data_IF_458724764268
#
_entry.id   IF_458724764268
#
_cell.length_a   1.000
_cell.length_b   1.000
_cell.length_c   1.000
_cell.angle_alpha   90.00
_cell.angle_beta   90.00
_cell.angle_gamma   90.00
#
_symmetry.space_group_name_H-M   'P 1'
#
loop_
_entity.id
_entity.type
_entity.pdbx_description
1 polymer ?
#
# COMPACT_ATOMS: atom_id res chain seq x y z
N UNK A 1 14.63 5.69 -5.30
CA UNK A 1 14.34 6.20 -6.86
C UNK A 1 12.89 6.27 -6.80
N UNK A 2 12.09 4.42 -6.88
CA UNK A 2 10.76 4.77 -6.93
C UNK A 2 9.90 5.32 -5.99
N UNK A 3 11.01 4.76 -4.74
CA UNK A 3 9.70 4.86 -3.28
C UNK A 3 9.98 6.11 -3.27
N UNK A 4 11.04 7.22 -3.82
CA UNK A 4 10.52 8.77 -3.96
C UNK A 4 9.28 9.27 -5.00
N UNK A 5 9.28 8.70 -5.69
CA UNK A 5 7.74 8.77 -6.66
C UNK A 5 6.65 8.20 -6.13
N UNK A 6 7.02 7.12 -5.58
CA UNK A 6 5.16 6.63 -4.91
C UNK A 6 5.00 7.67 -3.46
N UNK A 7 6.31 8.08 -2.84
CA UNK A 7 5.90 9.23 -1.61
C UNK A 7 5.65 10.41 -2.41
N UNK A 8 5.88 10.86 -2.92
CA UNK A 8 5.45 11.97 -4.08
C UNK A 8 4.37 12.04 -4.62
N UNK A 9 3.76 10.43 -5.06
CA UNK A 9 2.27 10.47 -5.44
C UNK A 9 1.21 10.20 -4.20
N UNK A 10 1.98 10.13 -3.23
CA UNK A 10 1.18 9.85 -1.76
C UNK A 10 0.96 11.52 -1.50
N UNK A 11 1.81 12.10 -1.11
CA UNK A 11 1.67 13.94 -0.87
C UNK A 11 0.90 14.61 -1.82
N UNK A 12 0.82 13.64 -3.58
CA UNK A 12 0.22 14.91 -3.96
C UNK A 12 -1.78 13.74 -3.51
N UNK A 13 -1.69 13.22 -3.86
CA UNK A 13 -3.04 12.14 -3.33
C UNK A 13 -3.46 13.01 -2.44
N UNK A 14 -2.94 13.05 -1.09
CA UNK A 14 -3.23 13.78 0.15
C UNK A 14 -4.03 15.16 -0.11
N UNK A 15 -3.38 16.31 -0.95
CA UNK A 15 -3.89 17.59 -1.95
C UNK A 15 -5.54 17.29 -2.71
N UNK A 16 -4.80 16.25 -3.55
CA UNK A 16 -6.40 15.92 -3.97
C UNK A 16 -7.65 15.44 -2.91
N UNK A 17 -7.28 14.55 -2.18
CA UNK A 17 -8.49 14.51 -1.08
C UNK A 17 -8.86 15.34 -0.44
N UNK A 18 -7.44 16.52 0.20
CA UNK A 18 -8.43 17.84 0.77
C UNK A 18 -9.28 18.28 -0.37
N UNK A 19 -8.95 18.79 -1.63
CA UNK A 19 -9.92 19.64 -2.19
C UNK A 19 -11.16 18.74 -2.56
N UNK A 20 -11.37 17.52 -2.69
CA UNK A 20 -12.42 16.78 -2.92
C UNK A 20 -13.45 16.92 -1.71
N UNK A 21 -12.74 16.64 -0.71
CA UNK A 21 -13.51 16.87 0.39
C UNK A 21 -14.39 18.35 0.78
N UNK A 22 -13.40 19.57 0.46
CA UNK A 22 -13.68 20.75 0.23
C UNK A 22 -14.86 21.07 -0.74
N UNK A 23 -15.06 20.26 -1.58
CA UNK A 23 -15.97 20.48 -2.54
C UNK A 23 -17.24 19.28 -2.48
N UNK A 24 -16.91 18.40 -1.67
CA UNK A 24 -17.93 17.40 -1.51
C UNK A 24 -18.14 17.14 0.16
N UNK A 25 -18.05 17.89 1.08
CA UNK A 25 -18.17 18.07 2.40
C UNK A 25 -19.13 17.04 2.69
N UNK A 26 -20.25 17.16 2.79
CA UNK A 26 -21.21 16.66 3.17
C UNK A 26 -21.54 14.96 2.90
N UNK A 27 -21.13 14.31 2.13
CA UNK A 27 -20.79 13.07 1.42
C UNK A 27 -19.92 12.40 1.83
N UNK A 28 -18.82 13.20 1.54
CA UNK A 28 -17.64 12.53 2.35
C UNK A 28 -17.67 12.14 4.03
N UNK A 29 -18.20 13.25 5.04
CA UNK A 29 -18.80 13.33 5.87
C UNK A 29 -19.75 11.86 6.52
N UNK A 30 -21.18 12.18 5.63
CA UNK A 30 -21.42 10.80 6.10
C UNK A 30 -21.47 9.50 5.62
N UNK A 31 -20.45 9.32 4.33
CA UNK A 31 -20.07 8.15 3.74
C UNK A 31 -18.76 7.75 3.52
N UNK A 32 -17.36 8.63 3.95
CA UNK A 32 -16.77 7.87 3.57
C UNK A 32 -16.15 8.24 2.15
N UNK A 33 -14.58 7.73 1.96
CA UNK A 33 -14.43 7.13 0.56
C UNK A 33 -15.02 5.69 0.45
N UNK A 34 -15.28 5.90 -0.72
CA UNK A 34 -15.45 4.39 -1.27
C UNK A 34 -14.14 3.92 -1.67
N UNK A 35 -13.73 2.23 -0.92
CA UNK A 35 -12.36 1.83 -1.32
C UNK A 35 -12.11 1.35 -2.72
N UNK A 36 -13.16 1.37 -3.30
CA UNK A 36 -12.51 1.11 -5.00
C UNK A 36 -12.36 2.58 -5.49
N UNK A 37 -13.36 3.31 -5.23
CA UNK A 37 -13.00 5.31 -5.86
C UNK A 37 -11.03 5.31 -5.14
N UNK A 38 -11.25 5.01 -4.14
CA UNK A 38 -10.17 5.38 -3.47
C UNK A 38 -8.28 4.92 -3.86
N UNK A 39 -8.75 3.43 -4.14
CA UNK A 39 -7.43 2.69 -4.67
C UNK A 39 -7.09 2.95 -6.11
N UNK A 40 -8.44 3.70 -6.90
CA UNK A 40 -8.44 4.24 -8.22
C UNK A 40 -7.88 5.11 -8.16
N UNK A 41 -8.09 5.85 -7.37
CA UNK A 41 -7.53 7.70 -7.19
C UNK A 41 -6.19 7.54 -7.14
N UNK A 42 -5.84 6.75 -5.76
CA UNK A 42 -4.25 7.25 -5.86
C UNK A 42 -3.18 5.80 -6.97
N UNK A 43 -3.86 5.19 -7.74
CA UNK A 43 -3.75 4.36 -8.34
C UNK A 43 -3.57 5.45 -9.97
N UNK A 44 -3.97 6.21 -10.34
CA UNK A 44 -4.08 7.10 -11.37
C UNK A 44 -2.94 8.29 -10.97
N UNK A 45 -3.12 8.77 -9.79
CA UNK A 45 -1.53 9.38 -9.31
C UNK A 45 -0.36 8.90 -9.44
N UNK A 46 -0.41 7.76 -8.67
CA UNK A 46 0.66 6.84 -9.04
C UNK A 46 1.48 7.09 -10.98
N UNK A 47 0.33 6.63 -11.43
CA UNK A 47 0.73 6.20 -13.00
C UNK A 47 0.99 7.94 -13.27
N UNK A 48 0.20 8.76 -12.96
CA UNK A 48 0.73 10.04 -13.80
C UNK A 48 2.05 10.18 -12.95
N UNK A 49 2.45 10.44 -11.36
CA UNK A 49 3.98 10.81 -11.30
C UNK A 49 4.73 9.58 -12.19
N UNK A 50 5.00 8.36 -12.47
CA UNK A 50 5.56 7.16 -12.73
C UNK A 50 5.74 8.18 -14.15
N UNK A 51 4.49 8.71 -15.12
CA UNK A 51 4.96 8.95 -16.48
C UNK A 51 5.30 10.26 -16.55
N UNK A 52 5.38 11.29 -16.05
CA UNK A 52 5.97 12.55 -15.40
C UNK A 52 7.66 11.95 -15.36
N UNK A 53 7.64 10.97 -14.33
CA UNK A 53 9.27 11.04 -14.67
C UNK A 53 9.74 9.74 -15.41
N UNK A 54 9.42 9.50 -16.59
CA UNK A 54 9.31 9.18 -17.91
C UNK A 54 9.24 7.35 -17.77
N UNK A 55 8.64 6.81 -16.58
CA UNK A 55 8.47 5.19 -16.78
C UNK A 55 7.11 4.91 -17.12
N UNK A 56 6.93 4.28 -18.35
CA UNK A 56 6.02 3.32 -18.84
C UNK A 56 5.59 2.25 -17.87
N UNK A 57 4.10 2.58 -16.84
CA UNK A 57 3.42 1.92 -16.30
C UNK A 57 2.52 1.50 -16.35
N UNK A 58 1.60 0.13 -16.19
CA UNK A 58 0.32 0.23 -16.49
C UNK A 58 -0.90 -0.73 -15.37
N UNK A 59 -1.82 -0.31 -15.40
CA UNK A 59 -2.90 -0.69 -13.83
C UNK A 59 -3.91 -1.92 -14.43
N UNK A 60 -3.56 -2.84 -13.81
CA UNK A 60 -3.97 -3.94 -13.79
C UNK A 60 -4.67 -3.94 -12.97
N UNK A 61 -6.01 -4.23 -12.57
CA UNK A 61 -7.13 -4.43 -11.60
C UNK A 61 -7.03 -6.12 -11.46
N UNK A 62 -6.70 -6.50 -10.12
CA UNK A 62 -6.41 -8.06 -10.30
C UNK A 62 -7.83 -8.14 -9.38
N UNK A 63 -8.98 -7.94 -10.00
CA UNK A 63 -10.32 -8.33 -9.80
C UNK A 63 -9.63 -9.84 -9.46
N UNK A 64 -10.27 -11.15 -8.32
CA UNK A 64 -10.64 -12.26 -8.26
C UNK A 64 -11.16 -11.86 -7.05
N UNK A 65 -12.57 -12.07 -7.68
CA UNK A 65 -13.91 -11.43 -6.87
C UNK A 65 -14.29 -12.25 -5.93
N UNK A 66 -13.20 -14.08 -5.63
CA UNK A 66 -13.74 -14.92 -5.06
C UNK A 66 -13.16 -14.90 -3.80
N UNK A 67 -11.74 -14.30 -3.82
CA UNK A 67 -10.94 -14.70 -2.72
C UNK A 67 -10.32 -13.67 -1.91
N UNK A 68 -10.25 -12.36 -2.04
CA UNK A 68 -10.24 -11.03 -2.26
C UNK A 68 -11.18 -10.13 -1.06
N UNK A 69 -11.18 -9.68 0.41
CA UNK A 69 -12.56 -9.27 0.76
C UNK A 69 -12.38 -7.22 0.35
N UNK A 70 -11.68 -7.09 -0.36
CA UNK A 70 -11.48 -5.79 -0.96
C UNK A 70 -10.55 -5.69 -1.83
N UNK A 71 -10.64 -4.31 -2.54
CA UNK A 71 -9.77 -3.72 -3.75
C UNK A 71 -8.40 -4.63 -3.51
N UNK A 72 -7.55 -4.51 -4.29
CA UNK A 72 -6.54 -4.91 -4.94
C UNK A 72 -6.08 -4.68 -6.28
N UNK A 73 -5.24 -3.44 -6.77
CA UNK A 73 -4.28 -3.14 -7.27
C UNK A 73 -3.64 -3.32 -7.90
N UNK A 74 -2.61 -3.77 -9.14
CA UNK A 74 -1.26 -3.72 -9.32
C UNK A 74 -1.23 -2.99 -10.67
N UNK A 75 -0.07 -1.94 -10.17
CA UNK A 75 0.57 -1.24 -11.37
C UNK A 75 2.55 -2.26 -11.96
N UNK A 76 2.15 -2.38 -13.04
CA UNK A 76 3.24 -2.85 -13.54
C UNK A 76 3.99 -2.00 -14.65
N UNK A 77 5.54 -1.84 -14.22
CA UNK A 77 6.51 -1.48 -15.34
C UNK A 77 7.67 -2.64 -15.82
N UNK A 78 8.36 -2.27 -16.74
CA UNK A 78 9.32 -3.30 -16.68
C UNK A 78 10.50 -3.29 -15.38
N UNK A 79 10.56 -2.24 -14.99
CA UNK A 79 11.66 -2.30 -13.50
C UNK A 79 11.01 -2.53 -12.60
N UNK A 80 9.78 -2.62 -12.43
CA UNK A 80 9.56 -2.99 -10.99
C UNK A 80 7.54 -2.93 -11.10
N UNK A 81 7.22 -3.34 -9.58
CA UNK A 81 5.92 -3.76 -9.76
C UNK A 81 5.54 -3.11 -8.11
N UNK A 82 3.86 -2.04 -8.16
CA UNK A 82 3.83 -1.93 -7.08
C UNK A 82 2.17 -1.71 -6.98
N UNK A 83 1.72 -3.05 -5.97
CA UNK A 83 0.58 -3.02 -5.20
C UNK A 83 0.24 -2.19 -4.58
N UNK A 84 -1.01 -1.93 -4.75
CA UNK A 84 -2.08 -0.78 -3.68
C UNK A 84 -3.37 -1.29 -3.10
N UNK A 85 -3.55 -1.62 -2.04
CA UNK A 85 -4.77 -2.23 -1.35
C UNK A 85 -5.14 -1.03 -0.84
N UNK A 86 -6.21 -1.05 -1.35
CA UNK A 86 -7.14 0.16 -0.58
C UNK A 86 -8.65 -0.23 0.38
N UNK A 87 -8.54 -0.37 1.72
CA UNK A 87 -8.93 -0.76 2.70
C UNK A 87 -10.14 0.05 3.46
N UNK A 88 -11.68 -0.51 4.10
CA UNK A 88 -12.11 1.27 4.59
C UNK A 88 -12.22 0.38 6.14
N UNK A 89 -12.07 1.01 7.16
CA UNK A 89 -11.92 0.68 8.51
C UNK A 89 -13.26 1.15 9.47
N UNK A 90 -14.17 0.68 8.85
CA UNK A 90 -15.85 1.24 9.20
C UNK A 90 -16.01 1.54 11.02
N UNK A 91 -15.66 -0.02 11.07
CA UNK A 91 -15.61 -0.14 12.12
C UNK A 91 -14.57 -0.47 13.30
N UNK A 92 -13.41 -0.65 12.72
CA UNK A 92 -11.93 -0.37 13.03
C UNK A 92 -11.82 -2.28 13.68
N UNK A 93 -12.88 -2.44 13.79
CA UNK A 93 -12.73 -3.67 14.89
C UNK A 93 -11.83 -5.31 14.30
N UNK A 94 -11.32 -6.36 15.34
CA UNK A 94 -10.52 -7.24 15.08
C UNK A 94 -10.90 -7.49 13.75
N UNK A 95 -11.99 -7.79 13.46
CA UNK A 95 -12.29 -8.61 12.34
C UNK A 95 -12.02 -8.00 10.76
N UNK A 96 -12.57 -6.13 10.79
CA UNK A 96 -11.49 -5.62 9.72
C UNK A 96 -10.09 -5.24 9.94
N UNK A 97 -9.54 -5.57 10.84
CA UNK A 97 -7.85 -4.89 10.80
C UNK A 97 -7.62 -7.02 10.37
N UNK A 98 -8.12 -7.87 10.61
CA UNK A 98 -7.23 -8.92 10.32
C UNK A 98 -8.01 -8.95 8.97
N UNK A 99 -8.75 -8.93 7.88
CA UNK A 99 -9.09 -8.95 7.02
C UNK A 99 -7.88 -8.10 5.71
N UNK A 100 -7.78 -6.40 6.44
CA UNK A 100 -6.28 -6.29 5.86
C UNK A 100 -4.81 -6.85 5.84
N UNK A 101 -4.76 -7.80 7.31
CA UNK A 101 -3.47 -8.27 7.30
C UNK A 101 -3.77 -9.45 6.50
N UNK A 102 -4.49 -10.16 6.58
CA UNK A 102 -5.40 -11.24 5.50
C UNK A 102 -4.28 -10.97 3.60
N UNK A 103 -5.63 -9.67 3.58
CA UNK A 103 -4.71 -9.29 2.22
C UNK A 103 -3.47 -8.90 2.05
N UNK A 104 -2.58 -8.21 2.67
CA UNK A 104 -1.83 -7.86 3.08
C UNK A 104 -0.22 -9.56 2.35
N UNK A 105 -0.85 -10.07 3.28
CA UNK A 105 -0.64 -11.65 3.55
C UNK A 105 -0.52 -12.21 1.68
N UNK A 106 -1.86 -12.12 1.49
CA UNK A 106 -2.14 -12.82 0.07
C UNK A 106 -1.41 -11.98 -1.08
N UNK A 107 -1.27 -10.50 -0.95
CA UNK A 107 -0.84 -9.61 -1.89
C UNK A 107 0.88 -10.13 -1.98
N UNK A 108 1.23 -10.06 -0.64
CA UNK A 108 2.95 -10.40 -0.94
C UNK A 108 3.20 -12.24 -1.42
N UNK A 109 2.19 -13.08 -0.94
CA UNK A 109 2.66 -14.09 -1.74
C UNK A 109 1.99 -14.55 -3.31
N UNK A 110 1.00 -13.77 -3.82
CA UNK A 110 0.94 -13.65 -5.69
C UNK A 110 2.19 -13.00 -5.59
N UNK A 111 2.83 -11.37 -5.48
CA UNK A 111 3.66 -11.03 -5.94
C UNK A 111 5.17 -11.92 -5.70
N UNK A 112 4.97 -12.51 -4.97
CA UNK A 112 6.62 -13.26 -5.18
C UNK A 112 6.46 -14.58 -5.91
N UNK A 113 4.77 -15.50 -5.92
CA UNK A 113 4.92 -16.73 -7.02
C UNK A 113 5.02 -15.90 -8.51
N UNK A 114 4.54 -14.28 -8.84
CA UNK A 114 4.63 -13.90 -10.01
C UNK A 114 6.16 -13.85 -9.95
N UNK A 115 7.24 -13.54 -9.58
CA UNK A 115 8.25 -13.42 -9.93
C UNK A 115 9.25 -14.73 -10.04
N UNK A 116 8.92 -15.36 -9.14
CA UNK A 116 9.21 -17.14 -9.69
C UNK A 116 8.85 -17.56 -10.94
N UNK A 117 7.55 -17.34 -11.57
CA UNK A 117 6.98 -17.82 -12.73
C UNK A 117 7.65 -17.16 -13.89
N UNK A 118 8.25 -15.41 -14.02
CA UNK A 118 8.84 -14.84 -15.03
C UNK A 118 10.19 -16.06 -15.35
N UNK A 119 11.13 -16.36 -14.15
CA UNK A 119 12.24 -16.83 -14.54
C UNK A 119 12.50 -18.13 -14.87
N UNK A 120 11.01 -18.80 -14.97
CA UNK A 120 11.07 -20.22 -15.82
C UNK A 120 11.12 -20.04 -16.95
N UNK A 121 10.12 -19.31 -17.45
CA UNK A 121 10.00 -18.46 -19.29
C UNK A 121 11.23 -18.13 -19.51
N UNK A 122 11.86 -17.89 -19.35
CA UNK A 122 13.16 -17.30 -19.81
C UNK A 122 14.36 -18.73 -20.15
N UNK A 123 14.33 -19.77 -19.59
CA UNK A 123 15.15 -21.03 -19.68
C UNK A 123 14.68 -21.75 -21.03
N UNK A 124 13.38 -21.49 -21.42
CA UNK A 124 13.02 -22.88 -21.98
C UNK A 124 13.14 -22.29 -23.69
N UNK A 125 14.21 -21.04 -23.87
CA UNK A 125 14.52 -20.76 -25.58
C UNK A 125 16.50 -21.18 -25.77
N UNK A 126 16.10 -21.87 -25.61
CA UNK A 126 18.07 -22.31 -26.06
C UNK A 126 18.41 -24.23 -25.91
N UNK A 127 17.81 -24.61 -26.64
CA UNK A 127 18.49 -26.12 -26.66
C UNK A 127 18.47 -26.62 -28.50
N UNK A 128 18.63 -26.26 -29.84
CA UNK A 128 18.71 -27.03 -30.28
C UNK A 128 20.32 -27.28 -31.48
N UNK A 129 20.86 -28.16 -31.03
CA UNK A 129 22.37 -28.22 -32.38
C UNK A 129 23.46 -27.79 -31.22
N UNK A 130 23.98 -29.11 -30.87
CA UNK A 130 25.71 -29.66 -31.79
C UNK A 130 25.91 -30.67 -30.66
N UNK A 131 26.49 -32.26 -31.06
CA UNK A 131 27.15 -33.43 -30.47
C UNK A 131 28.70 -32.48 -30.97
N UNK A 132 29.72 -33.25 -29.66
CA UNK A 132 31.24 -33.44 -30.55
C UNK A 132 31.95 -33.23 -29.37
N UNK A 133 32.21 -34.38 -28.97
CA UNK A 133 33.37 -35.20 -28.47
C UNK A 133 34.51 -34.44 -27.31
N UNK A 134 34.74 -34.80 -26.31
CA UNK A 134 35.89 -34.66 -25.66
C UNK A 134 36.90 -33.38 -24.60
N UNK A 135 37.07 -33.15 -23.55
CA UNK A 135 38.14 -33.27 -22.09
C UNK A 135 39.06 -31.85 -22.10
N UNK A 136 38.35 -31.45 -21.32
CA UNK A 136 39.47 -30.58 -19.76
C UNK A 136 38.66 -30.17 -18.41
N UNK A 137 39.45 -30.37 -17.57
CA UNK A 137 38.99 -29.92 -16.51
C UNK A 137 39.18 -28.30 -16.38
N UNK A 138 37.79 -27.10 -16.06
CA UNK A 138 38.37 -26.44 -16.13
C UNK A 138 36.96 -25.96 -14.64
N UNK A 139 37.66 -25.51 -13.51
CA UNK A 139 36.68 -24.86 -12.64
C UNK A 139 36.36 -23.56 -12.78
N UNK A 140 35.05 -23.25 -13.34
CA UNK A 140 34.07 -22.31 -13.74
C UNK A 140 33.79 -22.01 -12.42
N UNK A 141 34.02 -20.56 -12.14
CA UNK A 141 33.59 -19.81 -10.94
C UNK A 141 31.95 -20.40 -11.06
N UNK A 142 31.22 -20.37 -9.84
CA UNK A 142 29.53 -20.52 -10.21
C UNK A 142 29.61 -18.64 -10.12
N UNK A 143 29.12 -18.48 -11.60
CA UNK A 143 28.48 -16.84 -11.51
C UNK A 143 27.26 -16.78 -10.55
N UNK A 144 27.11 -16.32 -9.84
CA UNK A 144 25.83 -16.07 -9.07
C UNK A 144 25.09 -15.00 -10.16
N UNK A 145 24.45 -16.19 -10.54
CA UNK A 145 23.29 -15.49 -11.69
C UNK A 145 22.44 -14.14 -10.47
N UNK A 146 22.41 -12.90 -10.68
CA UNK A 146 21.45 -11.86 -9.92
C UNK A 146 19.99 -12.46 -10.27
N UNK A 147 19.22 -12.82 -9.04
CA UNK A 147 17.90 -13.11 -9.38
C UNK A 147 17.72 -12.20 -9.18
N UNK A 148 16.96 -12.04 -10.83
CA UNK A 148 16.45 -10.60 -11.20
C UNK A 148 14.98 -10.56 -11.09
N UNK A 149 14.91 -10.53 -9.93
CA UNK A 149 13.26 -10.10 -9.11
C UNK A 149 13.01 -8.37 -9.63
N UNK A 150 12.00 -8.34 -10.33
CA UNK A 150 11.35 -6.64 -10.03
C UNK A 150 11.09 -6.42 -8.51
N UNK A 151 12.23 -5.35 -8.12
CA UNK A 151 11.47 -4.71 -7.07
C UNK A 151 9.95 -4.79 -6.93
N UNK A 152 9.26 -5.28 -5.91
CA UNK A 152 7.80 -5.10 -5.80
C UNK A 152 7.64 -4.39 -4.59
N UNK A 153 6.72 -3.57 -4.45
CA UNK A 153 6.33 -2.73 -3.77
C UNK A 153 4.72 -2.65 -3.25
N UNK A 154 4.55 -2.04 -1.73
CA UNK A 154 2.65 -2.63 -1.53
C UNK A 154 2.89 -1.21 -0.93
N UNK A 155 1.53 -0.32 -1.33
CA UNK A 155 1.42 0.78 -1.41
C UNK A 155 -0.12 0.40 -0.07
N UNK A 156 -0.19 0.65 1.16
CA UNK A 156 -1.94 0.86 2.05
C UNK A 156 -2.41 2.26 1.71
N UNK A 157 -4.00 1.87 1.21
CA UNK A 157 -4.32 3.07 1.49
C UNK A 157 -5.65 2.74 2.39
N UNK A 158 -6.12 3.88 3.15
CA UNK A 158 -7.08 3.23 4.15
C UNK A 158 -7.80 4.78 4.53
N UNK A 159 -9.26 4.61 4.88
CA UNK A 159 -9.50 5.45 5.80
C UNK A 159 -10.48 5.13 6.54
N UNK A 160 -10.66 6.14 7.85
CA UNK A 160 -11.68 5.74 9.01
C UNK A 160 -12.17 7.09 9.21
N UNK A 161 -13.61 6.97 10.01
CA UNK A 161 -14.11 8.19 11.03
C UNK A 161 -14.44 7.43 12.21
N UNK A 162 -13.85 8.39 13.18
CA UNK A 162 -13.91 8.15 14.35
C UNK A 162 -15.66 7.77 15.01
N UNK A 163 -15.57 6.84 15.66
CA UNK A 163 -16.55 6.51 16.12
C UNK A 163 -16.81 6.44 17.73
N UNK A 164 -17.54 5.85 18.76
CA UNK A 164 -17.14 5.95 20.01
C UNK A 164 -16.41 4.86 20.65
N UNK A 165 -16.24 3.70 19.45
CA UNK A 165 -15.60 2.32 19.87
C UNK A 165 -14.08 2.41 20.44
N UNK A 166 -13.50 1.32 21.29
CA UNK A 166 -12.53 1.27 21.59
C UNK A 166 -11.46 1.26 20.29
N UNK A 167 -12.04 0.42 19.54
CA UNK A 167 -11.30 0.29 18.24
C UNK A 167 -11.22 1.26 17.92
N UNK A 168 -11.91 2.33 17.37
CA UNK A 168 -12.00 3.36 16.54
C UNK A 168 -10.52 4.49 16.76
N UNK A 169 -10.83 4.39 18.51
CA UNK A 169 -9.86 5.58 18.90
C UNK A 169 -8.76 4.57 19.49
N UNK A 170 -8.26 3.93 18.48
CA UNK A 170 -6.72 3.04 19.06
C UNK A 170 -6.38 3.23 17.42
N UNK A 171 -6.91 3.38 16.44
CA UNK A 171 -6.57 3.51 14.57
C UNK A 171 -5.28 4.38 14.55
N UNK A 172 -4.94 5.30 15.43
CA UNK A 172 -4.19 6.27 14.90
C UNK A 172 -2.75 5.02 15.64
N UNK A 173 -2.75 5.18 16.61
CA UNK A 173 -1.58 4.32 17.17
C UNK A 173 -1.84 2.72 16.85
N UNK A 174 -2.56 2.27 16.30
CA UNK A 174 -2.62 0.83 15.66
C UNK A 174 -1.67 1.04 14.61
N UNK A 175 -1.91 2.28 13.61
CA UNK A 175 -1.71 2.43 12.20
C UNK A 175 0.33 2.78 12.33
N UNK A 176 0.31 3.64 13.30
CA UNK A 176 1.48 4.11 13.07
C UNK A 176 2.36 3.38 14.00
N UNK A 177 2.49 2.91 14.79
CA UNK A 177 2.69 1.93 15.75
C UNK A 177 3.35 2.89 17.06
N UNK A 178 2.70 3.85 17.10
CA UNK A 178 2.56 4.68 18.40
C UNK A 178 1.69 5.99 17.94
N UNK A 179 1.32 6.64 19.26
CA UNK A 179 0.63 7.47 19.32
C UNK A 179 0.98 8.98 18.49
N UNK A 180 0.15 9.38 17.70
CA UNK A 180 0.48 10.57 17.27
C UNK A 180 0.75 11.78 18.18
N UNK A 181 2.31 12.60 17.65
CA UNK A 181 2.81 13.83 18.38
C UNK A 181 1.63 14.58 18.78
N UNK A 182 0.53 15.28 18.29
CA UNK A 182 -0.66 15.92 17.88
C UNK A 182 -1.81 15.09 19.07
N UNK A 183 -1.35 14.57 19.96
CA UNK A 183 -2.80 14.21 20.73
C UNK A 183 -3.91 14.86 21.03
N UNK A 184 -3.38 16.03 21.55
CA UNK A 184 -4.25 17.27 22.05
C UNK A 184 -4.90 17.99 20.71
N UNK A 185 -4.75 17.99 19.67
CA UNK A 185 -5.39 18.35 18.44
C UNK A 185 -6.74 17.32 18.35
N UNK A 186 -7.07 15.93 18.87
CA UNK A 186 -7.35 15.15 18.59
C UNK A 186 -8.79 15.25 19.83
N UNK A 187 -7.47 15.86 20.96
CA UNK A 187 -8.76 15.49 22.16
C UNK A 187 -9.92 17.00 21.63
N UNK A 188 -8.94 18.28 21.51
CA UNK A 188 -9.52 19.28 21.51
C UNK A 188 -11.31 19.00 20.02
N UNK A 189 -10.93 17.71 19.63
CA UNK A 189 -12.26 17.50 18.98
C UNK A 189 -13.48 16.38 19.35
N UNK A 190 -12.56 16.53 20.52
CA UNK A 190 -13.74 15.02 21.34
C UNK A 190 -13.18 13.51 20.71
N UNK A 191 -11.80 13.69 19.98
CA UNK A 191 -11.51 12.11 20.25
C UNK A 191 -10.07 11.59 21.22
N UNK A 192 -10.59 11.25 22.11
CA UNK A 192 -9.90 10.42 23.09
C UNK A 192 -9.18 9.33 22.53
N UNK A 193 -7.92 9.46 22.12
CA UNK A 193 -6.97 8.41 21.39
C UNK A 193 -6.24 7.43 22.19
N UNK A 194 -6.14 6.20 22.04
CA UNK A 194 -6.10 4.86 22.97
C UNK A 194 -4.87 4.33 22.31
N UNK A 195 -4.33 3.35 23.16
CA UNK A 195 -3.02 2.61 22.71
C UNK A 195 -3.63 0.95 22.27
N UNK A 196 -3.52 0.58 21.15
CA UNK A 196 -3.95 -1.02 21.16
C UNK A 196 -2.67 -2.42 21.76
N UNK A 197 -3.13 -3.13 22.05
CA UNK A 197 -2.41 -4.36 22.40
C UNK A 197 -1.13 -4.65 21.49
N UNK A 198 -1.99 -4.35 19.91
CA UNK A 198 -1.01 -4.47 19.06
C UNK A 198 -0.64 -3.35 18.13
N UNK A 199 0.33 -3.39 16.94
CA UNK A 199 -0.27 -2.43 16.43
C UNK A 199 0.28 -3.43 14.84
N UNK A 200 -0.15 -2.44 13.42
CA UNK A 200 -0.34 -3.10 12.26
C UNK A 200 1.28 -3.30 11.74
N UNK A 201 2.13 -2.15 12.00
CA UNK A 201 3.64 -2.36 11.80
C UNK A 201 4.23 -3.87 12.66
N UNK A 202 3.93 -3.86 13.72
CA UNK A 202 4.25 -5.35 14.80
C UNK A 202 4.22 -6.55 14.08
N UNK A 203 2.45 -6.78 13.81
CA UNK A 203 2.22 -7.89 12.93
C UNK A 203 2.74 -7.87 11.75
N UNK A 204 2.86 -6.99 11.16
CA UNK A 204 3.41 -7.04 9.56
C UNK A 204 4.88 -7.62 9.81
N UNK A 205 5.93 -7.26 10.77
CA UNK A 205 7.49 -7.49 11.09
C UNK A 205 6.75 -8.89 11.59
N UNK A 206 5.71 -9.58 12.20
CA UNK A 206 6.18 -10.49 12.75
C UNK A 206 5.65 -11.74 11.44
N UNK A 207 5.24 -10.84 10.59
CA UNK A 207 5.01 -12.09 8.94
C UNK A 207 6.17 -11.95 8.25
N UNK A 208 7.48 -10.96 8.61
CA UNK A 208 8.25 -11.19 7.87
C UNK A 208 8.82 -9.80 7.29
N UNK A 209 7.63 -9.07 7.00
CA UNK A 209 7.60 -8.07 6.13
C UNK A 209 8.61 -6.36 6.66
N UNK A 210 9.56 -5.81 6.19
CA UNK A 210 10.44 -4.66 6.38
C UNK A 210 9.45 -3.80 6.77
N UNK A 211 10.35 -3.07 7.73
CA UNK A 211 9.71 -1.92 8.19
C UNK A 211 9.38 -0.78 7.05
N UNK A 212 7.78 -0.27 7.43
CA UNK A 212 7.36 0.25 6.40
C UNK A 212 7.56 1.59 6.49
N UNK A 213 6.54 2.53 5.73
CA UNK A 213 6.62 4.42 6.28
C UNK A 213 5.34 4.56 6.33
N UNK A 214 4.56 4.77 7.38
CA UNK A 214 3.25 4.73 7.48
C UNK A 214 2.85 6.34 7.94
N UNK A 215 1.24 6.85 7.44
CA UNK A 215 1.46 8.29 7.56
C UNK A 215 -0.40 8.42 8.13
N UNK A 216 -0.80 9.16 8.54
CA UNK A 216 -2.33 9.99 8.90
C UNK A 216 -2.06 11.27 8.49
N UNK A 217 -3.03 11.42 7.82
CA UNK A 217 -4.19 12.86 6.98
C UNK A 217 -4.69 12.97 7.51
N UNK A 218 -4.86 14.37 6.91
CA UNK A 218 -6.33 15.09 7.48
C UNK A 218 -6.91 15.39 6.91
N UNK A 219 -7.82 15.10 5.63
CA UNK A 219 -8.51 15.66 4.60
C UNK A 219 -9.29 16.82 4.77
N UNK A 220 -9.96 17.26 6.04
CA UNK A 220 -11.37 17.33 6.38
C UNK A 220 -10.64 19.15 6.79
N UNK A 221 -11.08 19.77 6.57
CA UNK A 221 -10.50 21.31 7.14
C UNK A 221 -12.20 22.01 7.40
N UNK A 222 -12.11 23.00 8.35
CA UNK A 222 -13.36 23.74 8.42
C UNK A 222 -13.32 25.37 8.41
N UNK A 223 -14.00 26.74 8.09
CA UNK A 223 -13.67 27.70 8.17
C UNK A 223 -12.84 28.11 6.86
N UNK A 224 -13.74 27.53 6.02
CA UNK A 224 -12.36 27.64 4.58
C UNK A 224 -11.55 27.45 4.45
N UNK A 225 -11.09 26.23 5.29
CA UNK A 225 -9.40 25.47 5.43
C UNK A 225 -8.76 25.54 6.43
N UNK A 226 -9.00 26.77 7.22
CA UNK A 226 -8.06 27.13 8.08
C UNK A 226 -7.95 26.34 9.53
N UNK A 227 -9.12 25.26 9.60
CA UNK A 227 -8.80 24.26 11.00
C UNK A 227 -8.78 22.84 10.55
N UNK A 228 -8.11 22.22 10.54
CA UNK A 228 -8.38 20.20 10.56
C UNK A 228 -9.24 19.96 11.60
N UNK A 229 -10.10 19.21 10.41
CA UNK A 229 -10.93 18.23 11.29
C UNK A 229 -9.90 16.98 12.01
N UNK A 230 -9.90 16.49 12.89
CA UNK A 230 -9.07 15.49 13.65
C UNK A 230 -10.38 13.93 13.84
N UNK A 231 -11.26 14.57 13.26
CA UNK A 231 -12.40 13.33 12.89
C UNK A 231 -11.91 12.30 12.06
N UNK A 232 -11.82 12.47 11.05
CA UNK A 232 -11.98 11.88 9.87
C UNK A 232 -10.14 11.61 9.49
N UNK A 233 -9.74 10.52 9.17
CA UNK A 233 -8.31 9.87 8.75
C UNK A 233 -8.44 9.17 6.91
N UNK A 234 -7.23 10.28 6.37
CA UNK A 234 -6.82 9.31 5.41
C UNK A 234 -5.67 8.86 6.17
N UNK A 235 -5.43 7.56 5.86
CA UNK A 235 -4.00 6.40 6.24
C UNK A 235 -3.57 6.36 4.76
N UNK A 236 -1.71 5.82 4.75
CA UNK A 236 -1.40 5.18 4.03
C UNK A 236 -0.27 4.64 4.75
N UNK A 237 0.14 3.93 3.58
CA UNK A 237 1.82 3.27 4.43
C UNK A 237 2.44 2.51 2.84
N UNK A 238 3.62 2.34 3.07
CA UNK A 238 4.59 2.43 2.15
C UNK A 238 5.80 0.83 2.42
N UNK A 239 5.63 -0.49 1.75
CA UNK A 239 6.21 -0.93 1.73
C UNK A 239 7.24 -1.67 0.75
N UNK A 240 8.19 -2.14 1.05
CA UNK A 240 9.05 -2.92 -0.33
C UNK A 240 8.86 -4.27 0.03
N UNK A 241 8.70 -4.94 -0.76
CA UNK A 241 8.78 -6.25 -0.49
C UNK A 241 10.19 -6.77 -1.52
N UNK A 242 10.71 -8.17 -0.57
CA UNK A 242 11.25 -9.10 -0.76
C UNK A 242 10.90 -10.50 -1.13
#
# INVERSE_FOLDING_TARGET
MVSDYLSTSIQRFQSDCLQLCEQHYPTVHNRGMRENHLGKALCRRIIATLKEAGFSAELIQRQNEEQLSQPVFCIQSDEFAVWVIAHRLLSANLARRQALIKAIVQTRDISQANADSETHSASEQHTEAQAGSSTAATTTNLGTQPDTHLPQHLVLVADHWFDRSKASKEIPAWWLGQLPENTEAYLKDGVRLLVPETSLPAQLQQLGLQPGQHTIHHPLTRDHGSRTVYKYLLLTAHYTLT
#
